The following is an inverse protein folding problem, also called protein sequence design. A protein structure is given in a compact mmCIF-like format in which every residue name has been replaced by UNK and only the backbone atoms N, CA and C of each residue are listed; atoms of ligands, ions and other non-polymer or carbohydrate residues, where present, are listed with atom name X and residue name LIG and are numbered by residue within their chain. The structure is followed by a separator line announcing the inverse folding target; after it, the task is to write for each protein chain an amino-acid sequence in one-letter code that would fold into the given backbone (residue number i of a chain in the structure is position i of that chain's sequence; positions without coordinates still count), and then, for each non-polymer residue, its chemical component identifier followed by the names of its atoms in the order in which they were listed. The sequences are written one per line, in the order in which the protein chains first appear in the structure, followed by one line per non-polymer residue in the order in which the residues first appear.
data_IF_135887658968
#
_entry.id   IF_135887658968
#
_cell.length_a   1.000
_cell.length_b   1.000
_cell.length_c   1.000
_cell.angle_alpha   90.00
_cell.angle_beta   90.00
_cell.angle_gamma   90.00
#
_symmetry.space_group_name_H-M   'P 1'
#
loop_
_entity.id
_entity.type
_entity.pdbx_description
1 polymer ?
#
# COMPACT_ATOMS: atom_id res chain seq x y z
N UNK A 1 25.76 19.88 10.26
CA UNK A 1 24.97 19.83 9.08
C UNK A 1 23.43 19.64 9.00
N UNK A 2 22.60 18.84 9.93
CA UNK A 2 21.61 19.26 10.42
C UNK A 2 21.06 20.71 10.37
N UNK A 3 21.37 21.72 10.75
CA UNK A 3 20.74 23.41 10.94
C UNK A 3 20.93 23.85 9.58
N UNK A 4 21.48 23.40 8.38
CA UNK A 4 20.98 24.41 6.71
C UNK A 4 19.84 23.16 6.38
N UNK A 5 19.76 22.06 6.96
CA UNK A 5 17.98 21.36 6.35
C UNK A 5 17.49 21.90 6.62
N UNK A 6 17.20 22.18 8.05
CA UNK A 6 16.00 22.63 8.77
C UNK A 6 15.47 24.12 8.28
N UNK A 7 16.59 24.81 7.50
CA UNK A 7 16.17 26.05 7.42
C UNK A 7 15.67 26.52 5.52
N UNK A 8 15.99 24.79 5.48
CA UNK A 8 15.80 24.82 3.69
C UNK A 8 14.33 24.54 3.53
N UNK A 9 13.76 23.78 4.47
CA UNK A 9 12.55 22.94 4.46
C UNK A 9 12.02 24.41 4.57
N UNK A 10 12.09 25.06 5.88
CA UNK A 10 10.83 26.21 6.01
C UNK A 10 10.96 27.07 5.08
N UNK A 11 12.20 27.32 4.34
CA UNK A 11 12.15 28.25 3.28
C UNK A 11 11.12 27.97 2.37
N UNK A 12 10.77 26.33 2.10
CA UNK A 12 9.78 26.52 0.74
C UNK A 12 8.41 26.40 1.25
N UNK A 13 7.68 26.61 2.23
CA UNK A 13 6.68 26.74 2.63
C UNK A 13 6.17 27.86 2.77
N UNK A 14 6.91 28.97 2.33
CA UNK A 14 6.39 30.22 2.06
C UNK A 14 6.37 31.23 0.55
N UNK A 15 6.19 29.86 -0.37
CA UNK A 15 6.11 30.83 -1.92
C UNK A 15 5.10 30.10 -2.38
N UNK A 16 3.96 29.39 -1.83
CA UNK A 16 3.19 28.29 -2.62
C UNK A 16 1.47 28.99 -1.97
N UNK A 17 1.28 30.19 -1.30
CA UNK A 17 0.21 30.57 -1.32
C UNK A 17 -1.07 31.07 -2.82
N UNK A 18 -1.12 30.56 -2.95
CA UNK A 18 -1.97 30.51 -4.31
C UNK A 18 -3.32 30.47 -3.67
N UNK A 19 -4.52 31.01 -4.26
CA UNK A 19 -5.99 30.66 -4.00
C UNK A 19 -6.30 29.70 -4.14
N UNK A 20 -7.15 29.12 -2.98
CA UNK A 20 -7.47 27.65 -3.54
C UNK A 20 -8.48 27.80 -4.24
N UNK A 21 -8.79 26.78 -5.07
CA UNK A 21 -9.47 26.12 -5.98
C UNK A 21 -10.67 24.95 -5.79
N UNK A 22 -11.93 25.51 -6.06
CA UNK A 22 -13.15 24.60 -5.71
C UNK A 22 -12.49 23.40 -6.36
N UNK A 23 -12.35 22.51 -5.24
CA UNK A 23 -11.91 20.78 -6.00
C UNK A 23 -13.05 19.98 -5.41
N UNK A 24 -13.98 20.83 -4.61
CA UNK A 24 -15.61 20.18 -4.89
C UNK A 24 -16.26 20.57 -5.88
N UNK A 25 -17.04 18.63 -6.04
CA UNK A 25 -18.05 18.42 -7.48
C UNK A 25 -16.56 17.68 -8.74
N UNK A 26 -15.45 17.32 -8.40
CA UNK A 26 -14.40 17.38 -9.37
C UNK A 26 -13.79 15.76 -9.27
N UNK A 27 -13.74 15.46 -10.26
CA UNK A 27 -13.01 14.11 -10.86
C UNK A 27 -11.68 14.12 -10.17
N UNK A 28 -10.74 13.13 -10.02
CA UNK A 28 -9.64 13.41 -10.24
C UNK A 28 -8.54 12.30 -10.15
N UNK A 29 -7.51 12.23 -10.89
CA UNK A 29 -6.99 10.74 -10.54
C UNK A 29 -5.44 11.41 -10.01
N UNK A 30 -4.57 10.21 -10.00
CA UNK A 30 -3.44 10.05 -8.92
C UNK A 30 -2.78 9.05 -9.28
N UNK A 31 -1.31 9.19 -8.81
CA UNK A 31 -0.25 7.87 -8.51
C UNK A 31 -0.11 8.02 -7.39
N UNK A 32 0.61 6.77 -6.83
CA UNK A 32 0.93 7.13 -5.63
C UNK A 32 2.10 5.72 -5.32
N UNK A 33 3.35 6.23 -4.44
CA UNK A 33 4.11 5.08 -4.05
C UNK A 33 4.96 5.35 -3.06
N UNK A 34 5.79 4.20 -2.73
CA UNK A 34 6.42 4.63 -1.14
C UNK A 34 6.99 3.28 -0.43
N UNK A 35 7.40 3.71 0.37
CA UNK A 35 8.12 2.22 1.44
C UNK A 35 6.45 1.22 2.18
N UNK A 36 7.09 -0.15 2.19
CA UNK A 36 6.12 -0.61 3.04
C UNK A 36 7.04 -1.55 3.75
N UNK A 37 6.58 -2.23 5.07
CA UNK A 37 6.70 -3.04 6.12
C UNK A 37 5.70 -3.71 6.14
N UNK A 38 5.82 -5.35 5.68
CA UNK A 38 5.25 -6.59 5.60
C UNK A 38 5.25 -7.33 7.11
N UNK A 39 3.92 -7.34 8.03
CA UNK A 39 4.07 -8.32 8.92
C UNK A 39 4.25 -9.48 8.82
N UNK A 40 5.02 -10.07 9.83
CA UNK A 40 5.61 -11.41 9.96
C UNK A 40 3.97 -12.77 9.33
N UNK A 41 4.22 -12.63 8.27
CA UNK A 41 3.35 -14.47 8.40
C UNK A 41 3.56 -15.44 8.67
N UNK A 42 2.56 -15.56 9.69
CA UNK A 42 2.18 -16.79 10.29
C UNK A 42 1.25 -17.82 9.33
N UNK A 43 1.37 -18.98 9.36
CA UNK A 43 0.81 -19.91 8.30
C UNK A 43 0.33 -21.19 9.28
N UNK A 44 -1.03 -21.54 9.02
CA UNK A 44 -1.29 -22.61 9.64
C UNK A 44 -1.03 -23.43 8.01
N UNK A 45 -0.23 -25.06 8.92
CA UNK A 45 0.64 -25.45 7.63
C UNK A 45 0.02 -27.04 7.90
N UNK A 46 -1.33 -27.31 6.54
CA UNK A 46 -2.11 -28.47 7.21
C UNK A 46 -2.96 -28.44 8.52
N UNK A 47 -2.65 -29.44 9.34
CA UNK A 47 -3.35 -29.42 10.57
C UNK A 47 -2.69 -28.77 11.72
N UNK A 48 -1.15 -28.57 11.42
CA UNK A 48 -0.64 -27.73 12.63
C UNK A 48 -0.78 -26.40 12.48
N UNK A 49 -0.98 -25.68 13.43
CA UNK A 49 -1.36 -23.94 13.78
C UNK A 49 -0.16 -23.36 14.08
N UNK A 50 0.03 -22.44 13.31
CA UNK A 50 1.05 -21.27 13.73
C UNK A 50 2.45 -22.25 13.25
N UNK A 51 2.26 -22.86 12.15
CA UNK A 51 3.37 -23.81 11.74
C UNK A 51 4.58 -23.18 11.02
N UNK A 52 4.34 -22.14 10.49
CA UNK A 52 5.23 -21.81 9.57
C UNK A 52 5.04 -19.83 9.72
N UNK A 53 6.39 -19.30 10.00
CA UNK A 53 6.35 -17.92 9.94
C UNK A 53 7.42 -17.50 8.90
N UNK A 54 7.25 -16.45 8.04
CA UNK A 54 8.40 -16.12 7.10
C UNK A 54 8.22 -14.68 7.18
N UNK A 55 9.59 -14.01 7.46
CA UNK A 55 9.81 -12.38 7.98
C UNK A 55 10.16 -12.04 6.93
N UNK A 56 10.02 -10.68 6.21
CA UNK A 56 10.23 -9.97 4.90
C UNK A 56 11.25 -8.81 5.27
N UNK A 57 12.05 -8.14 4.49
CA UNK A 57 12.42 -7.53 4.33
C UNK A 57 11.48 -5.65 4.12
N UNK A 58 12.22 -4.62 3.85
CA UNK A 58 11.25 -3.39 3.90
C UNK A 58 11.23 -3.60 1.94
N UNK A 59 9.49 -3.57 1.90
CA UNK A 59 8.75 -3.35 0.31
C UNK A 59 8.81 -2.46 -0.01
N UNK A 60 8.02 -2.38 -1.15
CA UNK A 60 7.38 -1.09 -1.69
C UNK A 60 6.10 -1.20 -2.14
N UNK A 61 5.25 -0.09 -2.70
CA UNK A 61 3.98 -0.48 -2.55
C UNK A 61 3.70 1.15 -3.42
N UNK A 62 3.03 0.80 -4.44
CA UNK A 62 2.77 1.76 -5.71
C UNK A 62 1.40 1.42 -6.53
N UNK A 63 0.73 2.81 -6.95
CA UNK A 63 -0.92 2.29 -7.00
C UNK A 63 -0.98 3.88 -7.97
N UNK A 64 -2.35 3.71 -8.35
CA UNK A 64 -2.96 4.48 -9.19
C UNK A 64 -4.49 4.98 -8.78
N UNK A 65 -4.68 6.12 -8.61
CA UNK A 65 -6.31 6.12 -7.88
C UNK A 65 -7.14 7.09 -8.89
N UNK A 66 -8.30 6.54 -9.05
CA UNK A 66 -9.93 7.63 -9.69
C UNK A 66 -10.51 8.35 -8.38
N UNK A 67 -10.95 9.59 -8.27
CA UNK A 67 -11.94 9.82 -7.56
C UNK A 67 -12.76 10.73 -8.00
N UNK A 68 -14.04 10.88 -7.31
CA UNK A 68 -14.63 11.92 -7.08
C UNK A 68 -14.71 12.54 -6.01
N UNK A 69 -14.79 13.97 -5.69
CA UNK A 69 -14.54 15.27 -4.28
C UNK A 69 -15.71 15.07 -4.57
N UNK A 70 -16.25 15.73 -3.02
CA UNK A 70 -17.61 16.18 -2.56
C UNK A 70 -17.73 16.81 -2.17
N UNK A 71 -16.23 17.52 -1.52
CA UNK A 71 -15.80 18.54 -1.10
C UNK A 71 -15.46 17.60 0.38
N UNK A 72 -16.25 17.61 1.69
CA UNK A 72 -15.83 16.92 2.87
C UNK A 72 -15.72 15.19 2.68
N UNK A 73 -16.19 15.11 1.64
CA UNK A 73 -16.27 13.53 1.45
C UNK A 73 -15.74 13.39 0.40
N UNK A 74 -14.90 12.24 -0.14
CA UNK A 74 -14.69 11.34 -1.45
C UNK A 74 -14.41 9.82 -1.71
N UNK A 75 -14.65 9.84 -2.96
CA UNK A 75 -15.04 8.17 -2.95
C UNK A 75 -13.86 8.03 -3.83
N UNK A 76 -12.67 6.92 -3.33
CA UNK A 76 -11.72 6.13 -4.61
C UNK A 76 -12.34 5.48 -5.48
N UNK A 77 -11.36 4.86 -6.35
CA UNK A 77 -11.26 3.73 -6.18
C UNK A 77 -9.87 3.85 -6.87
N UNK A 78 -9.12 2.36 -6.28
CA UNK A 78 -7.81 2.30 -5.94
C UNK A 78 -6.91 1.21 -6.43
N UNK A 79 -5.78 1.01 -7.53
CA UNK A 79 -5.45 -0.18 -8.12
C UNK A 79 -3.87 -0.01 -7.46
N UNK A 80 -3.94 -0.90 -6.96
CA UNK A 80 -1.96 -0.74 -5.88
C UNK A 80 -1.36 -2.17 -6.39
N UNK A 81 0.00 -2.43 -6.26
CA UNK A 81 0.96 -3.45 -6.30
C UNK A 81 1.86 -3.09 -5.48
N UNK A 82 2.35 -4.01 -4.30
CA UNK A 82 3.07 -3.94 -3.22
C UNK A 82 3.80 -5.67 -3.23
N UNK A 83 4.87 -5.39 -3.01
CA UNK A 83 6.26 -6.51 -2.86
C UNK A 83 6.76 -6.50 -1.70
N UNK A 84 7.49 -7.22 -1.37
CA UNK A 84 8.84 -7.33 -0.11
C UNK A 84 9.52 -9.03 -0.59
N UNK A 85 10.81 -8.70 -0.03
CA UNK A 85 11.45 -10.08 -0.43
C UNK A 85 11.46 -10.74 0.93
N UNK A 86 11.80 -11.36 1.02
CA UNK A 86 11.84 -13.11 2.18
C UNK A 86 12.97 -12.40 2.98
N UNK A 87 13.06 -12.46 3.89
CA UNK A 87 14.28 -12.12 4.88
C UNK A 87 14.66 -13.50 5.72
N UNK A 88 13.77 -14.36 6.12
CA UNK A 88 13.85 -15.77 6.54
C UNK A 88 12.55 -16.46 6.38
N UNK A 89 12.46 -17.73 7.16
CA UNK A 89 11.59 -19.09 7.21
C UNK A 89 11.73 -19.56 8.39
N UNK A 90 10.66 -19.55 9.21
CA UNK A 90 10.81 -20.17 10.44
C UNK A 90 9.44 -21.60 10.05
N UNK A 91 9.74 -22.82 10.69
CA UNK A 91 9.08 -23.91 10.62
C UNK A 91 9.10 -24.91 11.46
N UNK A 92 7.91 -25.06 12.55
CA UNK A 92 7.99 -26.12 13.52
C UNK A 92 7.82 -27.24 13.04
N UNK A 93 6.94 -27.75 11.38
CA UNK A 93 7.37 -29.02 10.58
C UNK A 93 8.06 -29.23 9.52
N UNK A 94 8.12 -30.57 9.10
CA UNK A 94 9.52 -30.38 8.06
C UNK A 94 8.29 -30.11 6.54
N UNK A 95 9.66 -29.57 5.97
CA UNK A 95 8.95 -28.14 4.81
C UNK A 95 10.01 -28.88 3.79
N UNK A 96 8.77 -29.60 2.94
CA UNK A 96 9.41 -30.16 1.50
C UNK A 96 9.53 -28.85 0.61
N UNK A 97 10.58 -29.66 -0.26
CA UNK A 97 10.94 -28.25 -1.60
C UNK A 97 11.68 -28.72 -2.56
N UNK A 98 11.30 -28.31 -3.66
CA UNK A 98 11.75 -29.37 -5.07
C UNK A 98 13.17 -28.14 -5.24
N UNK A 99 13.84 -29.61 -5.37
CA UNK A 99 15.68 -29.02 -6.05
C UNK A 99 15.18 -28.66 -7.82
N UNK A 100 16.22 -27.72 -8.38
CA UNK A 100 16.30 -27.11 -9.57
C UNK A 100 15.97 -28.37 -10.79
N UNK A 101 16.24 -29.75 -10.04
CA UNK A 101 16.31 -30.83 -10.79
C UNK A 101 14.97 -31.54 -10.58
N UNK A 102 13.65 -30.63 -9.83
CA UNK A 102 12.31 -31.22 -9.71
C UNK A 102 12.27 -32.36 -8.30
N UNK A 103 13.57 -33.09 -7.98
CA UNK A 103 13.61 -33.99 -6.76
C UNK A 103 13.16 -33.01 -5.63
N UNK A 104 12.16 -33.88 -4.43
CA UNK A 104 11.91 -33.59 -3.31
C UNK A 104 12.72 -33.59 -1.97
N UNK A 105 13.29 -32.52 -1.58
CA UNK A 105 14.41 -32.47 -0.54
C UNK A 105 13.12 -32.24 0.89
N UNK A 106 13.40 -32.32 1.82
CA UNK A 106 12.55 -32.49 3.26
C UNK A 106 13.58 -31.84 4.09
N UNK A 107 13.50 -30.56 4.33
CA UNK A 107 14.02 -29.79 5.45
C UNK A 107 13.18 -29.82 6.92
N UNK A 108 14.02 -30.29 7.77
CA UNK A 108 13.56 -30.50 8.81
C UNK A 108 12.81 -29.17 9.73
N UNK A 109 12.07 -29.23 11.10
CA UNK A 109 11.62 -28.03 11.57
C UNK A 109 12.80 -27.55 12.28
N UNK A 110 12.77 -26.24 11.91
CA UNK A 110 13.89 -25.23 11.95
C UNK A 110 13.63 -23.78 11.69
N UNK A 111 15.12 -22.68 11.81
CA UNK A 111 15.06 -21.58 11.38
C UNK A 111 16.13 -21.04 10.25
N UNK A 112 15.70 -20.99 9.09
CA UNK A 112 16.36 -20.42 7.80
C UNK A 112 16.33 -18.88 7.28
N UNK A 113 17.82 -18.60 7.89
CA UNK A 113 17.68 -17.05 7.92
C UNK A 113 18.13 -16.88 6.15
N UNK A 114 18.69 -17.78 5.57
CA UNK A 114 18.57 -17.89 3.96
C UNK A 114 17.63 -18.41 2.90
N UNK A 115 16.47 -18.30 3.69
CA UNK A 115 15.53 -18.47 2.80
C UNK A 115 14.56 -17.40 2.33
N UNK A 116 14.30 -17.50 0.79
CA UNK A 116 14.46 -16.50 -0.25
C UNK A 116 13.22 -16.20 -1.36
N UNK A 117 13.12 -15.19 -1.73
CA UNK A 117 11.66 -15.54 -2.38
C UNK A 117 10.86 -13.94 -2.02
N UNK A 118 9.66 -13.95 -2.16
CA UNK A 118 8.61 -12.95 -2.21
C UNK A 118 7.44 -12.75 -2.06
N UNK A 119 6.75 -12.46 -1.14
CA UNK A 119 5.12 -11.95 -1.00
C UNK A 119 4.82 -10.72 -1.77
N UNK A 120 3.68 -10.98 -2.72
CA UNK A 120 3.29 -9.79 -3.31
C UNK A 120 1.69 -9.73 -3.03
N UNK A 121 0.95 -8.49 -3.69
CA UNK A 121 -0.73 -8.37 -3.78
C UNK A 121 -0.53 -7.48 -4.67
N UNK A 122 -1.34 -7.78 -5.33
CA UNK A 122 -2.37 -6.46 -6.05
C UNK A 122 -3.59 -6.69 -5.91
N UNK A 123 -4.37 -5.27 -5.74
CA UNK A 123 -5.26 -4.99 -5.06
C UNK A 123 -6.35 -4.07 -6.06
N UNK A 124 -7.31 -4.54 -6.35
CA UNK A 124 -8.26 -3.52 -5.97
C UNK A 124 -9.20 -3.03 -5.35
N UNK A 125 -9.33 -1.88 -4.69
CA UNK A 125 -10.42 -1.31 -3.35
C UNK A 125 -10.85 0.10 -3.85
N UNK A 126 -11.94 0.07 -3.34
CA UNK A 126 -13.22 1.05 -2.95
C UNK A 126 -13.20 1.57 -2.03
N UNK A 127 -12.67 3.01 -1.63
CA UNK A 127 -12.20 3.53 -0.85
C UNK A 127 -13.14 4.88 -0.46
N UNK A 128 -13.84 5.03 1.04
CA UNK A 128 -14.00 6.39 1.25
C UNK A 128 -13.43 7.11 2.32
N UNK A 129 -12.80 8.46 1.72
CA UNK A 129 -12.02 9.30 2.36
C UNK A 129 -13.34 10.64 3.23
N UNK A 130 -12.98 10.84 4.63
CA UNK A 130 -13.16 12.57 5.26
C UNK A 130 -11.88 12.95 5.20
N UNK A 131 -12.36 14.26 4.59
CA UNK A 131 -11.43 15.38 4.49
C UNK A 131 -11.47 16.26 5.80
N UNK A 132 -10.31 17.29 6.32
CA UNK A 132 -10.46 18.01 7.26
C UNK A 132 -9.64 19.44 6.83
N UNK A 133 -10.04 20.23 7.17
CA UNK A 133 -9.21 21.29 6.97
C UNK A 133 -9.56 22.20 5.71
N UNK A 134 -9.05 23.77 5.23
CA UNK A 134 -9.18 24.58 4.09
C UNK A 134 -9.04 23.70 3.36
N UNK A 135 -9.47 24.64 1.94
CA UNK A 135 -8.99 23.86 0.34
C UNK A 135 -8.13 24.38 -0.06
N UNK A 136 -7.15 25.72 0.23
CA UNK A 136 -6.38 26.92 0.04
C UNK A 136 -5.34 26.19 1.19
N UNK A 137 -4.83 25.06 1.82
CA UNK A 137 -4.13 24.74 2.60
C UNK A 137 -3.96 23.64 2.71
N UNK A 138 -2.89 22.87 3.77
CA UNK A 138 -2.91 22.07 4.12
C UNK A 138 -3.86 20.59 5.28
N UNK A 139 -4.74 19.67 3.65
CA UNK A 139 -5.71 19.22 4.78
C UNK A 139 -5.08 17.89 4.99
N UNK A 140 -6.23 17.48 6.17
CA UNK A 140 -6.02 16.41 6.76
C UNK A 140 -7.01 14.81 6.22
N UNK A 141 -7.02 14.17 5.96
CA UNK A 141 -7.77 13.02 5.63
C UNK A 141 -7.35 11.76 6.43
N UNK A 142 -8.58 10.74 6.61
CA UNK A 142 -9.10 9.44 6.82
C UNK A 142 -10.07 9.40 6.10
N UNK A 143 -9.77 7.53 6.30
CA UNK A 143 -10.80 6.98 5.65
C UNK A 143 -10.47 5.60 5.44
N UNK A 144 -11.18 4.51 4.73
CA UNK A 144 -10.77 3.28 4.50
C UNK A 144 -11.54 2.90 3.11
N UNK A 145 -11.18 1.71 2.62
CA UNK A 145 -11.62 1.10 1.61
C UNK A 145 -11.49 -0.72 1.98
N UNK A 146 -12.40 -1.21 1.09
CA UNK A 146 -13.06 -2.75 0.81
C UNK A 146 -12.63 -3.18 -0.73
N UNK A 147 -12.22 -4.41 -0.52
CA UNK A 147 -12.05 -4.63 -2.44
C UNK A 147 -11.34 -6.16 -2.12
N UNK A 148 -10.57 -6.51 -3.54
CA UNK A 148 -10.24 -7.89 -3.55
C UNK A 148 -8.25 -7.78 -4.00
N UNK A 149 -8.06 -8.57 -3.38
CA UNK A 149 -6.23 -8.53 -3.46
C UNK A 149 -6.06 -10.50 -4.06
N UNK A 150 -5.05 -10.36 -5.22
CA UNK A 150 -4.38 -11.33 -5.84
C UNK A 150 -3.29 -11.30 -4.67
N UNK A 151 -2.98 -12.55 -3.68
CA UNK A 151 -1.76 -12.57 -2.74
C UNK A 151 -1.34 -13.48 -3.55
N UNK A 152 0.35 -13.34 -3.85
CA UNK A 152 0.78 -14.47 -4.49
C UNK A 152 2.39 -14.86 -3.51
N UNK A 153 2.78 -15.77 -2.99
CA UNK A 153 4.22 -16.45 -2.33
C UNK A 153 4.51 -17.42 -3.41
N UNK A 154 6.12 -16.69 -3.04
CA UNK A 154 7.21 -17.05 -4.10
C UNK A 154 8.09 -17.70 -2.87
N UNK A 155 8.37 -18.90 -2.52
CA UNK A 155 9.02 -18.84 -1.38
C UNK A 155 9.82 -19.78 -1.75
N UNK A 156 11.13 -19.91 -0.63
CA UNK A 156 12.15 -20.99 -1.94
C UNK A 156 13.39 -21.21 -0.34
N UNK A 157 13.66 -22.40 -0.23
CA UNK A 157 15.11 -22.70 0.96
C UNK A 157 16.41 -22.98 -0.07
N UNK A 158 17.20 -22.09 0.28
CA UNK A 158 18.53 -21.81 -0.72
C UNK A 158 18.21 -22.21 -2.13
N UNK A 159 19.13 -22.65 -2.34
CA UNK A 159 19.03 -22.97 -4.19
C UNK A 159 18.52 -24.19 -4.51
N UNK A 160 18.07 -24.50 -3.66
CA UNK A 160 16.81 -26.04 -3.46
C UNK A 160 15.71 -25.73 -4.22
N UNK A 161 15.36 -24.56 -5.11
CA UNK A 161 14.42 -24.42 -5.32
C UNK A 161 13.28 -24.16 -4.40
N UNK A 162 11.92 -23.79 -5.57
CA UNK A 162 10.14 -23.53 -4.16
C UNK A 162 9.77 -24.03 -3.14
N UNK A 163 9.36 -23.91 -2.15
CA UNK A 163 8.80 -25.08 -1.55
C UNK A 163 7.26 -24.71 -1.52
N UNK A 164 6.90 -23.20 -1.79
CA UNK A 164 5.66 -22.91 -2.10
C UNK A 164 5.61 -21.70 -3.42
N UNK A 165 5.23 -21.76 -4.37
CA UNK A 165 4.28 -20.84 -5.36
C UNK A 165 3.30 -20.87 -5.83
N UNK A 166 2.41 -20.43 -5.09
CA UNK A 166 1.18 -20.51 -5.44
C UNK A 166 0.69 -18.46 -5.19
N UNK A 167 -0.71 -18.51 -5.57
CA UNK A 167 -1.48 -16.98 -4.86
C UNK A 167 -2.78 -17.77 -4.93
N UNK A 168 -3.65 -16.93 -4.28
CA UNK A 168 -4.88 -16.43 -3.65
C UNK A 168 -5.76 -15.34 -3.67
N UNK A 169 -6.79 -15.04 -4.26
CA UNK A 169 -7.73 -13.91 -4.32
C UNK A 169 -8.53 -13.79 -3.44
N UNK A 170 -8.50 -12.74 -2.36
CA UNK A 170 -9.47 -12.81 -1.11
C UNK A 170 -9.72 -11.53 -1.09
N UNK A 171 -10.85 -11.45 0.27
CA UNK A 171 -11.73 -10.00 0.21
C UNK A 171 -10.43 -9.34 0.98
N UNK A 172 -10.01 -7.95 1.01
CA UNK A 172 -9.06 -7.24 1.18
C UNK A 172 -10.14 -6.35 1.83
N UNK A 173 -9.18 -5.24 3.20
CA UNK A 173 -9.60 -3.78 3.59
C UNK A 173 -8.27 -3.02 4.01
N UNK A 174 -9.12 -1.84 3.64
CA UNK A 174 -7.49 -0.93 4.42
C UNK A 174 -8.02 0.13 5.17
N UNK A 175 -7.12 0.79 6.22
CA UNK A 175 -7.50 2.32 6.74
C UNK A 175 -6.48 3.00 6.45
N UNK A 176 -6.90 4.45 5.81
CA UNK A 176 -6.18 5.11 5.04
C UNK A 176 -5.68 6.71 6.02
N UNK A 177 -4.71 7.19 6.06
CA UNK A 177 -4.95 8.42 6.85
C UNK A 177 -4.06 9.29 6.04
N UNK A 178 -3.65 10.36 5.86
CA UNK A 178 -3.42 11.51 5.38
C UNK A 178 -3.00 12.71 5.36
N UNK A 179 -2.02 13.73 4.85
CA UNK A 179 -2.06 14.90 4.18
C UNK A 179 -2.19 15.06 2.57
N UNK A 180 -2.94 16.19 2.02
CA UNK A 180 -3.03 16.81 0.90
C UNK A 180 -3.00 18.12 0.75
N UNK A 181 -2.33 18.57 0.10
CA UNK A 181 -1.33 19.83 -0.32
C UNK A 181 -1.46 20.53 -1.68
N UNK A 182 -1.91 21.60 -1.99
CA UNK A 182 -2.18 22.35 -3.07
C UNK A 182 -1.06 22.14 -3.64
N UNK A 183 -0.26 22.37 -4.85
CA UNK A 183 0.94 22.72 -4.94
C UNK A 183 0.32 23.84 -6.58
N UNK A 184 -0.60 23.21 -7.21
CA UNK A 184 -1.28 24.42 -8.24
C UNK A 184 -2.96 23.83 -8.18
N UNK A 185 -3.11 24.49 -9.19
CA UNK A 185 -4.91 24.63 -9.34
C UNK A 185 -5.34 23.76 -9.41
N UNK A 186 -4.96 22.78 -10.14
CA UNK A 186 -5.09 21.51 -10.83
C UNK A 186 -4.15 19.81 -9.84
N UNK A 187 -3.19 20.58 -9.30
CA UNK A 187 -1.94 19.35 -8.97
C UNK A 187 -2.09 19.46 -7.05
N UNK A 188 -2.41 18.39 -6.66
CA UNK A 188 -1.81 18.20 -5.21
C UNK A 188 -0.39 17.50 -4.96
N UNK A 189 -0.03 17.36 -4.01
CA UNK A 189 0.94 16.23 -3.43
C UNK A 189 0.34 15.92 -2.35
N UNK A 190 -0.22 14.47 -2.09
CA UNK A 190 -0.01 13.68 -0.83
C UNK A 190 1.16 12.95 -0.26
N UNK A 191 0.54 13.15 0.99
CA UNK A 191 1.55 12.08 1.70
C UNK A 191 0.37 11.04 2.84
N UNK A 192 0.51 9.72 2.22
CA UNK A 192 -0.68 8.70 3.36
C UNK A 192 -0.17 7.87 3.68
N UNK A 193 -0.33 6.99 4.62
CA UNK A 193 -0.48 6.30 5.43
C UNK A 193 -1.37 5.26 5.03
N UNK A 194 -0.93 3.89 5.17
CA UNK A 194 -1.74 3.16 4.55
C UNK A 194 -1.08 1.71 5.45
N UNK A 195 -2.86 1.29 6.15
CA UNK A 195 -3.05 -0.14 6.93
C UNK A 195 -3.34 -0.97 5.51
N UNK A 196 -2.85 -1.63 5.15
CA UNK A 196 -3.90 -3.05 4.11
C UNK A 196 -3.59 -4.42 5.24
N UNK A 197 -4.85 -4.87 4.77
CA UNK A 197 -4.95 -6.37 5.31
C UNK A 197 -6.32 -6.82 4.40
N UNK A 198 -5.32 -8.40 3.95
CA UNK A 198 -6.03 -9.93 3.40
C UNK A 198 -5.88 -10.86 3.74
N UNK A 199 -7.28 -11.04 4.25
CA UNK A 199 -7.19 -12.22 5.60
C UNK A 199 -7.71 -13.57 4.50
N UNK A 200 -7.42 -14.69 5.52
CA UNK A 200 -7.85 -16.12 4.68
C UNK A 200 -7.62 -16.30 3.50
N UNK A 201 -5.81 -15.96 3.57
CA UNK A 201 -4.99 -16.67 1.90
C UNK A 201 -5.02 -17.99 1.88
N UNK A 202 -5.28 -18.43 1.32
CA UNK A 202 -5.35 -19.78 1.66
C UNK A 202 -4.35 -20.44 -0.03
N UNK A 203 -3.19 -21.04 0.25
CA UNK A 203 -2.04 -21.42 -0.66
C UNK A 203 -1.56 -22.66 -0.65
N UNK A 204 -1.04 -23.46 -1.42
CA UNK A 204 -0.90 -25.02 -1.53
C UNK A 204 0.50 -24.99 -1.88
N UNK A 205 1.56 -25.87 -1.12
CA UNK A 205 2.96 -26.20 -1.01
C UNK A 205 3.22 -27.08 -2.33
N UNK A 206 4.47 -27.58 -2.63
CA UNK A 206 4.96 -28.56 -3.65
C UNK A 206 4.19 -29.63 -3.13
N UNK A 207 3.79 -30.12 -2.27
CA UNK A 207 3.46 -31.73 -2.06
C UNK A 207 1.80 -31.69 -1.86
N UNK A 208 1.15 -30.18 -2.02
CA UNK A 208 -0.24 -30.11 -1.74
C UNK A 208 -0.88 -30.27 -0.28
N UNK A 209 0.09 -29.43 0.38
CA UNK A 209 -0.58 -28.99 1.76
C UNK A 209 -0.96 -27.64 1.50
N UNK A 210 -1.86 -27.46 2.54
CA UNK A 210 -2.74 -25.74 2.74
C UNK A 210 -1.66 -25.21 3.47
N UNK A 211 -1.14 -24.00 3.14
CA UNK A 211 -0.56 -22.54 3.74
C UNK A 211 -1.77 -21.81 4.38
N UNK A 212 -2.36 -21.50 5.32
CA UNK A 212 -3.54 -20.87 5.68
C UNK A 212 -3.11 -19.92 6.45
N UNK A 213 -2.85 -18.26 5.92
CA UNK A 213 -2.28 -17.35 6.21
C UNK A 213 -3.42 -16.38 5.88
N UNK A 214 -2.46 -14.61 6.68
CA UNK A 214 -2.82 -13.29 6.23
C UNK A 214 -1.93 -12.48 6.01
N UNK A 215 -2.42 -11.94 4.70
CA UNK A 215 -0.83 -10.59 4.31
C UNK A 215 -1.52 -9.30 4.62
N UNK A 216 -0.61 -8.83 5.76
CA UNK A 216 -0.90 -7.25 6.47
C UNK A 216 0.60 -6.47 6.41
N UNK A 217 0.58 -5.29 5.50
CA UNK A 217 1.47 -4.22 5.15
C UNK A 217 0.89 -2.92 5.78
N UNK A 218 2.01 -2.18 5.74
CA UNK A 218 2.04 -0.76 6.78
C UNK A 218 2.93 -0.05 5.25
N UNK A 219 2.13 1.21 4.61
CA UNK A 219 3.12 1.70 3.88
C UNK A 219 3.08 3.23 3.95
N UNK A 220 3.92 3.64 3.92
CA UNK A 220 4.10 5.42 3.89
C UNK A 220 4.07 5.58 2.74
N UNK A 221 3.05 6.23 1.63
CA UNK A 221 3.23 6.94 0.03
C UNK A 221 3.04 8.93 0.09
N UNK A 222 4.27 8.25 -1.05
CA UNK A 222 4.22 9.87 -1.49
C UNK A 222 3.29 9.79 -2.88
N UNK A 223 2.47 10.95 -3.08
CA UNK A 223 1.28 11.06 -4.32
C UNK A 223 1.58 12.11 -5.19
N UNK A 224 0.95 12.03 -6.28
CA UNK A 224 0.61 13.43 -7.24
C UNK A 224 -1.09 13.49 -7.34
N UNK A 225 -1.68 13.64 -7.67
CA UNK A 225 -3.17 13.88 -7.62
C UNK A 225 -3.09 14.76 -8.89
N UNK A 226 -3.72 15.27 -9.72
CA UNK A 226 -4.56 16.13 -10.72
C UNK A 226 -5.62 15.84 -10.98
N UNK A 227 -6.40 17.25 -10.57
CA UNK A 227 -8.15 17.66 -10.01
C UNK A 227 -8.11 17.98 -11.62
N UNK A 228 -9.66 17.64 -11.93
CA UNK A 228 -10.40 18.23 -13.66
C UNK A 228 -11.62 19.12 -13.22
N UNK A 229 -11.47 20.03 -11.77
CA UNK A 229 -12.59 20.75 -11.90
C UNK A 229 -11.93 22.14 -12.68
N UNK A 230 -13.11 22.84 -12.65
CA UNK A 230 -12.79 24.17 -13.51
C UNK A 230 -12.42 25.23 -12.17
N UNK A 231 -11.45 26.03 -12.83
CA UNK A 231 -11.04 27.31 -11.31
C UNK A 231 -12.33 27.80 -11.19
N UNK A 232 -12.25 28.44 -9.82
CA UNK A 232 -13.46 29.54 -9.41
C UNK A 232 -13.44 30.57 -10.47
N UNK A 233 -14.29 31.30 -10.87
CA UNK A 233 -14.97 32.64 -11.56
C UNK A 233 -14.26 33.21 -10.73
N UNK A 234 -13.56 34.41 -10.90
CA UNK A 234 -12.90 35.64 -10.65
C UNK A 234 -14.29 36.33 -10.17
N UNK A 235 -13.96 36.93 -8.91
CA UNK A 235 -14.72 37.88 -7.98
C UNK A 235 -15.13 38.97 -8.93
N UNK A 236 -16.38 39.11 -8.91
CA UNK A 236 -17.07 40.20 -9.80
C UNK A 236 -16.43 41.76 -9.64
N UNK A 237 -16.56 42.63 -10.84
CA UNK A 237 -15.48 43.55 -10.16
C UNK A 237 -16.23 44.98 -9.31
N UNK A 238 -15.62 45.64 -8.37
CA UNK A 238 -16.28 46.10 -7.62
C UNK A 238 -16.93 47.21 -8.21
N UNK A 239 -18.47 47.38 -7.20
CA UNK A 239 -19.24 48.58 -8.05
C UNK A 239 -18.69 49.76 -8.50
N UNK A 240 -19.05 50.51 -9.26
CA UNK A 240 -18.59 51.88 -9.71
C UNK A 240 -18.96 52.81 -8.76
N UNK A 241 -17.72 53.18 -8.35
CA UNK A 241 -17.73 54.71 -6.98
C UNK A 241 -18.54 55.57 -8.15
N UNK A 242 -19.53 56.61 -7.13
CA UNK A 242 -20.20 57.23 -7.48
C UNK A 242 -19.41 58.48 -6.48
#
# INVERSE_FOLDING_TARGET
MMRKLAVTLALASTALATPALARDNAWYVGVEGGAMIVEDINFDIGAATSAGTVDHNYGWDVGGVIGYDLGGFRIEADVSYRRATVDGYRSTVTTPARTAAGALVNFPAGNYDYAGGSSSALSFMVNGLLDFGEDDGIQGFIGGGVGVSRVKADYGLNDNGSFLDDSDTVFAWQVLAGLRQPISDNIDVTLKYRFFNADNVKLVDVTGRNFDGRFRSHSILGGITFNFGEPPAPPPPPPPVE
#
